data_IF_012713956747
#
_entry.id   IF_012713956747
#
_cell.length_a   1.000
_cell.length_b   1.000
_cell.length_c   1.000
_cell.angle_alpha   90.00
_cell.angle_beta   90.00
_cell.angle_gamma   90.00
#
_symmetry.space_group_name_H-M   'P 1'
#
loop_
_entity.id
_entity.type
_entity.pdbx_description
1 polymer ?
#
# COMPACT_ATOMS: atom_id res chain seq x y z
N UNK A 1 -1.86 0.35 6.70
CA UNK A 1 -0.57 0.22 6.31
C UNK A 1 0.17 0.44 8.16
N UNK A 2 1.34 -0.90 7.90
CA UNK A 2 1.76 -1.53 9.28
C UNK A 2 3.50 -0.53 9.25
N UNK A 3 3.90 0.18 9.78
CA UNK A 3 5.10 0.60 10.67
C UNK A 3 6.27 -0.75 10.50
N UNK A 4 7.40 -0.47 9.79
CA UNK A 4 8.39 -0.93 9.62
C UNK A 4 8.80 -2.03 11.46
N UNK A 5 8.19 -1.42 12.27
CA UNK A 5 8.33 -2.18 13.55
C UNK A 5 7.28 -3.30 13.97
N UNK A 6 6.50 -2.51 13.64
CA UNK A 6 4.94 -3.96 13.63
C UNK A 6 5.44 -4.76 12.34
N UNK A 7 5.63 -4.46 11.80
CA UNK A 7 6.34 -5.23 10.58
C UNK A 7 6.83 -6.48 10.76
N UNK A 8 8.03 -6.66 11.08
CA UNK A 8 9.15 -7.39 12.40
C UNK A 8 8.95 -7.46 13.37
N UNK A 9 7.53 -7.15 14.15
CA UNK A 9 6.98 -7.71 15.24
C UNK A 9 6.40 -8.91 15.06
N UNK A 10 5.33 -8.31 13.79
CA UNK A 10 3.94 -9.16 14.21
C UNK A 10 3.83 -10.02 12.77
N UNK A 11 5.20 -10.19 12.17
CA UNK A 11 5.31 -10.86 10.98
C UNK A 11 6.78 -11.54 10.51
N UNK A 12 7.79 -11.56 11.89
CA UNK A 12 9.06 -12.06 11.73
C UNK A 12 10.21 -11.33 10.43
N UNK A 13 9.34 -10.36 10.02
CA UNK A 13 10.33 -10.06 8.49
C UNK A 13 11.68 -9.23 9.10
N UNK A 14 12.95 -9.67 8.37
CA UNK A 14 13.95 -8.61 8.41
C UNK A 14 13.76 -7.28 8.19
N UNK A 15 14.81 -6.56 9.06
CA UNK A 15 14.30 -5.07 9.09
C UNK A 15 14.54 -4.50 7.72
N UNK A 16 14.94 -4.96 6.83
CA UNK A 16 15.37 -4.04 5.48
C UNK A 16 14.06 -4.76 4.59
N UNK A 17 13.60 -5.79 5.18
CA UNK A 17 12.60 -6.58 4.06
C UNK A 17 11.33 -5.20 4.35
N UNK A 18 11.18 -5.32 6.11
CA UNK A 18 10.18 -4.65 6.55
C UNK A 18 10.54 -2.46 6.43
N UNK A 19 11.40 -2.50 5.89
CA UNK A 19 11.29 -1.09 5.53
C UNK A 19 11.51 -0.97 4.20
N UNK A 20 11.84 -1.69 3.25
CA UNK A 20 11.46 -1.58 1.97
C UNK A 20 9.77 -1.87 1.83
N UNK A 21 9.18 -2.93 2.43
CA UNK A 21 7.58 -3.02 2.17
C UNK A 21 7.04 -1.75 2.74
N UNK A 22 7.18 -0.78 3.66
CA UNK A 22 6.70 0.03 4.27
C UNK A 22 7.05 0.97 3.78
N UNK A 23 7.72 1.64 3.13
CA UNK A 23 8.41 2.85 2.68
C UNK A 23 8.62 3.06 1.72
N UNK A 24 9.18 1.62 0.74
CA UNK A 24 9.52 2.11 -1.00
C UNK A 24 8.50 1.52 -1.80
N UNK A 25 7.77 0.43 -1.57
CA UNK A 25 6.63 -0.39 -2.01
C UNK A 25 5.15 -0.03 -2.21
N UNK A 26 4.76 0.93 -1.06
CA UNK A 26 3.69 0.82 -0.20
C UNK A 26 3.60 2.10 0.22
N UNK A 27 2.07 2.59 -0.45
CA UNK A 27 2.22 4.29 0.00
C UNK A 27 1.46 4.37 1.11
N UNK A 28 1.94 5.14 1.76
CA UNK A 28 1.39 5.60 3.28
C UNK A 28 -0.02 5.83 3.20
N UNK A 29 -0.57 6.03 4.57
CA UNK A 29 -1.95 6.22 4.76
C UNK A 29 -2.49 7.59 4.34
N UNK A 30 -1.29 8.58 5.10
CA UNK A 30 -1.04 9.72 5.08
C UNK A 30 -1.27 10.41 3.50
N UNK A 31 0.07 9.51 2.54
CA UNK A 31 0.27 9.64 1.20
C UNK A 31 -1.12 9.44 0.36
N UNK A 32 -1.38 8.59 0.65
CA UNK A 32 -3.16 8.35 0.10
C UNK A 32 -3.90 9.19 0.57
N UNK A 33 -4.38 9.43 1.58
CA UNK A 33 -5.36 10.60 2.29
C UNK A 33 -5.05 12.17 1.34
N UNK A 34 -3.54 12.17 0.84
CA UNK A 34 -3.15 13.29 0.10
C UNK A 34 -3.32 13.63 -0.74
N UNK A 35 -3.50 12.29 -2.08
CA UNK A 35 -3.73 12.08 -3.41
C UNK A 35 -5.35 12.15 -3.59
N UNK A 36 -5.91 11.41 -2.50
CA UNK A 36 -7.18 12.05 -2.91
C UNK A 36 -7.93 12.93 -2.27
N UNK A 37 -7.15 13.75 -1.49
CA UNK A 37 -7.89 15.19 -1.46
C UNK A 37 -7.42 16.04 -2.51
N UNK A 38 -6.56 15.83 -3.28
CA UNK A 38 -6.13 16.09 -4.76
C UNK A 38 -6.87 15.88 -5.94
N UNK A 39 -7.45 14.50 -5.90
CA UNK A 39 -8.81 14.27 -6.97
C UNK A 39 -9.85 14.35 -6.73
N UNK A 40 -10.11 14.68 -5.40
CA UNK A 40 -11.76 14.82 -4.56
C UNK A 40 -12.54 13.68 -5.52
N UNK A 41 -12.44 12.56 -5.22
CA UNK A 41 -13.03 11.29 -5.81
C UNK A 41 -14.42 11.03 -5.52
N UNK A 42 -15.24 10.55 -6.45
CA UNK A 42 -16.61 10.24 -5.59
C UNK A 42 -16.46 9.39 -3.99
N UNK A 43 -16.16 8.55 -4.38
CA UNK A 43 -15.40 7.31 -3.01
C UNK A 43 -13.79 6.74 -3.36
N UNK A 44 -13.41 6.70 -2.53
CA UNK A 44 -11.92 6.43 -2.28
C UNK A 44 -12.23 4.92 -1.86
N UNK A 45 -11.31 4.08 -2.48
CA UNK A 45 -10.99 2.79 -1.97
C UNK A 45 -9.43 1.96 -1.29
N UNK A 46 -9.25 2.00 0.06
CA UNK A 46 -7.99 1.59 0.21
C UNK A 46 -8.16 0.49 0.17
N UNK A 47 -7.15 -0.74 -0.38
CA UNK A 47 -7.22 -2.05 -0.19
C UNK A 47 -5.43 -2.54 -0.92
N UNK A 48 -5.35 -3.78 -0.27
CA UNK A 48 -4.18 -3.87 -0.15
C UNK A 48 -3.25 -4.23 1.23
N UNK A 49 -4.00 -3.71 2.14
CA UNK A 49 -3.36 -4.00 3.55
C UNK A 49 -3.54 -4.90 4.51
N UNK A 50 -3.02 -5.10 5.39
CA UNK A 50 -3.61 -5.75 6.73
C UNK A 50 -4.11 -5.74 7.09
N UNK A 51 -5.60 -6.67 7.31
CA UNK A 51 -6.95 -6.67 8.26
C UNK A 51 -7.23 -6.72 9.46
N UNK A 52 -5.71 -6.77 10.15
CA UNK A 52 -5.92 -6.68 11.60
C UNK A 52 -6.54 -5.20 12.31
N UNK A 53 -7.49 -5.18 13.27
CA UNK A 53 -8.18 -4.11 13.93
C UNK A 53 -7.21 -3.28 14.31
N UNK A 54 -6.07 -3.57 15.04
CA UNK A 54 -5.09 -2.21 15.02
C UNK A 54 -4.18 -1.66 14.19
N UNK A 55 -4.27 -2.16 13.27
CA UNK A 55 -3.69 -1.71 11.33
C UNK A 55 -5.06 -1.35 10.83
N UNK A 56 -5.84 -1.78 10.72
CA UNK A 56 -7.37 -0.93 10.22
C UNK A 56 -7.02 0.41 10.67
N UNK A 57 -7.53 0.78 12.12
CA UNK A 57 -7.59 1.67 12.59
C UNK A 57 -6.49 3.03 12.19
N UNK A 58 -5.27 2.47 12.17
CA UNK A 58 -3.88 3.09 12.37
C UNK A 58 -4.00 3.81 10.70
N UNK A 59 -4.59 2.83 10.24
CA UNK A 59 -4.53 3.29 7.91
C UNK A 59 -6.24 4.11 8.10
N UNK A 60 -6.53 3.95 8.67
CA UNK A 60 -8.11 4.91 8.77
C UNK A 60 -7.58 6.41 9.19
N UNK A 61 -6.86 6.12 10.35
CA UNK A 61 -6.62 7.64 10.87
C UNK A 61 -5.55 8.31 10.47
N UNK A 62 -4.81 7.45 9.78
CA UNK A 62 -3.38 8.45 8.70
C UNK A 62 -4.32 8.53 7.58
N UNK A 63 -5.32 8.40 6.80
CA UNK A 63 -5.67 8.80 5.84
C UNK A 63 -6.54 10.05 6.22
N UNK A 64 -7.58 9.98 7.65
CA UNK A 64 -8.00 11.08 7.84
C UNK A 64 -7.27 12.45 8.42
N UNK A 65 -6.01 12.36 8.38
CA UNK A 65 -5.44 13.65 8.49
C UNK A 65 -5.23 14.60 7.45
N UNK A 66 -5.76 13.94 6.41
CA UNK A 66 -5.69 14.56 5.15
C UNK A 66 -7.13 14.63 4.06
N UNK A 67 -7.86 13.43 4.43
CA UNK A 67 -8.70 13.41 3.67
C UNK A 67 -10.43 13.25 4.24
N UNK A 68 -11.18 14.08 3.82
CA UNK A 68 -12.62 13.72 4.97
C UNK A 68 -13.67 13.28 3.82
N UNK A 69 -13.19 13.01 2.47
CA UNK A 69 -14.39 12.27 1.46
C UNK A 69 -14.70 11.13 1.99
N UNK A 70 -15.51 10.56 1.25
CA UNK A 70 -15.77 9.10 1.02
C UNK A 70 -14.79 7.98 1.16
N UNK A 71 -14.83 6.99 1.78
CA UNK A 71 -13.84 6.08 1.91
C UNK A 71 -14.47 4.93 2.82
N UNK A 72 -13.83 3.77 2.05
CA UNK A 72 -13.95 2.49 2.40
C UNK A 72 -12.42 1.92 2.87
N UNK A 73 -11.99 1.23 3.79
CA UNK A 73 -10.98 0.21 3.97
C UNK A 73 -11.49 -1.14 3.50
N UNK A 74 -10.76 -1.76 2.15
CA UNK A 74 -11.73 -2.75 1.62
C UNK A 74 -11.38 -4.42 2.54
N UNK A 75 -12.12 -5.00 2.29
CA UNK A 75 -11.73 -6.41 2.54
C UNK A 75 -11.72 -7.32 1.90
N UNK A 76 -11.53 -8.85 1.82
CA UNK A 76 -12.06 -9.31 0.71
C UNK A 76 -14.02 -9.93 0.59
N UNK A 77 -13.95 -10.15 -0.51
CA UNK A 77 -15.59 -9.90 -1.13
C UNK A 77 -16.11 -8.58 -1.02
N UNK A 78 -15.75 -7.66 -0.99
CA UNK A 78 -16.19 -6.29 -0.43
C UNK A 78 -16.47 -5.88 -2.51
N UNK A 79 -17.50 -5.39 -2.29
CA UNK A 79 -18.57 -4.96 -4.05
C UNK A 79 -18.83 -3.66 -4.04
N UNK A 80 -18.96 -2.50 -5.19
CA UNK A 80 -18.98 -1.56 -5.52
C UNK A 80 -19.62 -1.59 -6.42
N UNK A 81 -21.03 -0.99 -6.70
CA UNK A 81 -21.95 -1.02 -8.30
C UNK A 81 -21.66 0.35 -8.26
N UNK A 82 -21.03 0.77 -9.17
CA UNK A 82 -21.05 2.28 -9.75
C UNK A 82 -21.77 2.80 -11.01
N UNK A 83 -22.32 3.52 -10.54
CA UNK A 83 -23.22 4.23 -11.63
C UNK A 83 -23.01 5.71 -11.98
N UNK A 84 -23.11 6.39 -12.50
CA UNK A 84 -22.99 8.08 -12.84
C UNK A 84 -24.06 8.90 -11.38
N UNK A 85 -25.11 7.96 -10.90
CA UNK A 85 -26.18 8.62 -9.98
C UNK A 85 -25.71 8.53 -8.27
N UNK A 86 -24.94 6.99 -8.41
CA UNK A 86 -24.38 6.11 -7.07
C UNK A 86 -23.55 5.67 -7.12
N UNK A 87 -23.03 5.31 -5.75
CA UNK A 87 -21.75 4.18 -5.39
C UNK A 87 -22.44 3.41 -4.36
N UNK A 88 -22.88 2.24 -4.52
CA UNK A 88 -23.71 1.24 -3.26
C UNK A 88 -22.19 0.36 -3.18
N UNK A 89 -21.74 0.38 -1.84
CA UNK A 89 -20.87 -0.56 -1.19
C UNK A 89 -22.47 -2.23 -0.84
N UNK A 90 -21.25 -2.86 -0.56
CA UNK A 90 -21.72 -4.12 0.08
C UNK A 90 -20.50 -5.39 -0.03
N UNK A 91 -21.68 -6.27 0.61
CA UNK A 91 -20.74 -7.56 0.34
C UNK A 91 -20.92 -8.99 -0.93
N UNK A 92 -19.67 -9.37 -1.19
CA UNK A 92 -20.23 -10.39 -2.21
C UNK A 92 -20.64 -11.50 -1.42
N UNK A 93 -21.30 -12.52 -2.06
CA UNK A 93 -21.59 -13.65 -1.47
C UNK A 93 -21.23 -14.55 -2.18
N UNK A 94 -20.13 -15.35 -2.16
CA UNK A 94 -19.13 -17.01 -2.75
C UNK A 94 -20.21 -17.80 -2.12
N UNK A 95 -21.03 -18.38 -3.56
CA UNK A 95 -21.25 -19.88 -3.36
C UNK A 95 -20.29 -20.93 -3.15
N UNK A 96 -21.13 -22.11 -1.88
CA UNK A 96 -20.12 -22.75 -1.49
C UNK A 96 -18.99 -23.80 -2.90
N UNK A 97 -19.83 -23.50 -3.82
CA UNK A 97 -19.25 -24.09 -5.10
C UNK A 97 -18.44 -23.30 -6.06
N UNK A 98 -17.98 -22.00 -5.71
CA UNK A 98 -17.18 -21.18 -6.27
C UNK A 98 -15.72 -21.15 -6.32
N UNK A 99 -15.06 -21.76 -5.46
CA UNK A 99 -13.90 -22.41 -5.01
C UNK A 99 -13.11 -22.72 -6.19
N UNK A 100 -12.08 -22.38 -6.84
CA UNK A 100 -11.41 -22.61 -8.10
C UNK A 100 -10.99 -24.27 -7.80
N UNK A 101 -11.09 -24.95 -9.08
CA UNK A 101 -10.29 -26.16 -8.70
C UNK A 101 -8.83 -25.73 -8.90
N UNK A 102 -8.33 -26.84 -8.33
CA UNK A 102 -6.39 -26.45 -8.44
C UNK A 102 -5.81 -26.29 -9.34
N UNK A 103 -5.50 -24.85 -9.30
CA UNK A 103 -4.55 -24.73 -10.32
C UNK A 103 -3.25 -25.54 -10.79
N UNK A 104 -2.34 -25.06 -11.90
CA UNK A 104 -1.75 -25.40 -12.27
C UNK A 104 -0.29 -25.41 -10.88
N UNK A 105 0.05 -26.53 -10.40
CA UNK A 105 1.30 -26.53 -9.24
C UNK A 105 2.78 -25.76 -9.91
N UNK A 106 2.82 -25.30 -10.85
CA UNK A 106 3.76 -24.28 -11.07
C UNK A 106 2.97 -23.09 -11.92
N UNK A 107 3.65 -22.10 -11.00
CA UNK A 107 3.25 -20.45 -11.74
C UNK A 107 4.40 -20.22 -12.42
N UNK A 108 4.56 -19.84 -13.97
CA UNK A 108 5.65 -19.50 -14.46
C UNK A 108 5.87 -18.41 -13.55
N UNK A 109 7.49 -18.75 -13.41
CA UNK A 109 8.26 -17.29 -13.49
C UNK A 109 8.64 -16.48 -13.71
N UNK A 110 9.12 -15.25 -12.92
CA UNK A 110 8.97 -14.16 -13.80
C UNK A 110 10.17 -13.99 -15.25
N UNK A 111 9.63 -13.82 -16.07
CA UNK A 111 10.42 -13.89 -17.19
C UNK A 111 12.06 -12.87 -17.08
N UNK A 112 13.04 -13.33 -17.26
CA UNK A 112 14.34 -12.99 -16.61
C UNK A 112 14.54 -12.12 -18.07
N UNK A 113 14.49 -12.25 -18.82
CA UNK A 113 14.61 -11.08 -20.18
C UNK A 113 13.32 -10.19 -19.87
N UNK A 114 12.48 -10.43 -19.60
CA UNK A 114 11.63 -9.26 -19.78
C UNK A 114 12.20 -7.63 -19.05
N UNK A 115 12.51 -6.96 -19.93
CA UNK A 115 12.70 -5.75 -18.93
C UNK A 115 11.68 -4.83 -18.21
N UNK A 116 11.79 -4.23 -17.24
CA UNK A 116 11.10 -3.60 -16.70
C UNK A 116 11.38 -2.44 -17.21
N UNK A 117 10.13 -1.83 -18.08
CA UNK A 117 9.87 -0.13 -18.41
C UNK A 117 9.19 0.62 -17.51
N UNK A 118 10.14 1.31 -16.81
CA UNK A 118 9.72 2.79 -15.86
C UNK A 118 8.88 3.58 -16.79
N UNK A 119 7.70 3.94 -16.67
CA UNK A 119 7.03 5.09 -17.39
C UNK A 119 7.54 6.26 -16.91
N UNK A 120 7.84 7.37 -17.45
CA UNK A 120 8.31 8.58 -16.87
C UNK A 120 7.14 9.17 -16.14
N UNK A 121 5.97 9.16 -16.01
CA UNK A 121 5.18 9.18 -14.64
C UNK A 121 5.78 8.68 -13.43
N UNK A 122 6.29 7.02 -13.41
CA UNK A 122 6.47 6.29 -12.01
C UNK A 122 7.89 6.79 -11.43
N UNK A 123 8.80 7.89 -12.63
CA UNK A 123 10.10 8.45 -12.10
C UNK A 123 9.69 9.26 -11.75
N UNK A 124 8.71 10.24 -12.61
CA UNK A 124 8.16 11.70 -11.78
C UNK A 124 8.02 11.76 -10.49
N UNK A 125 7.41 10.29 -10.18
CA UNK A 125 6.24 10.21 -8.91
C UNK A 125 7.11 10.55 -7.75
N UNK A 126 6.63 11.47 -6.93
CA UNK A 126 7.21 12.05 -5.80
C UNK A 126 6.21 11.30 -4.13
N UNK A 127 6.30 10.06 -4.13
CA UNK A 127 5.77 9.31 -2.82
C UNK A 127 6.53 10.22 -1.50
N UNK A 128 7.22 10.50 -1.22
CA UNK A 128 8.21 11.15 -0.19
C UNK A 128 7.97 12.21 0.18
N UNK A 129 6.97 13.16 -0.86
CA UNK A 129 6.63 14.34 -0.16
C UNK A 129 4.84 14.13 -0.02
N UNK A 130 4.77 13.26 0.39
CA UNK A 130 3.19 12.53 1.46
C UNK A 130 3.88 12.12 2.71
N UNK A 131 5.07 12.19 3.12
CA UNK A 131 4.95 11.70 4.46
C UNK A 131 5.65 12.50 5.00
N UNK A 132 4.21 12.08 6.57
CA UNK A 132 3.97 13.60 7.25
C UNK A 132 5.47 13.40 8.16
N UNK A 133 6.35 14.35 9.01
CA UNK A 133 7.21 14.58 9.96
C UNK A 133 7.21 13.23 10.97
N UNK A 134 6.10 13.23 11.60
CA UNK A 134 6.30 12.24 12.60
C UNK A 134 6.45 10.81 11.90
N UNK A 135 6.32 10.01 10.96
CA UNK A 135 6.20 9.33 10.08
C UNK A 135 7.84 8.81 9.55
N UNK A 136 8.14 10.39 9.18
CA UNK A 136 9.87 10.32 8.77
C UNK A 136 10.47 9.61 10.02
N UNK A 137 10.33 10.56 11.70
CA UNK A 137 11.19 10.40 12.20
C UNK A 137 10.87 8.28 12.77
N UNK A 138 9.97 8.01 12.84
CA UNK A 138 10.02 6.64 13.11
C UNK A 138 10.16 6.31 11.80
N UNK A 139 10.38 6.16 10.64
CA UNK A 139 11.47 5.66 9.70
C UNK A 139 12.79 5.90 10.14
N UNK A 140 13.47 6.96 10.49
CA UNK A 140 14.70 7.28 10.66
C UNK A 140 15.25 6.71 11.82
N UNK A 141 14.42 6.68 12.91
CA UNK A 141 14.53 5.50 14.13
C UNK A 141 14.77 4.08 13.81
N UNK A 142 13.99 3.70 12.85
CA UNK A 142 14.01 2.37 12.61
C UNK A 142 15.02 2.22 11.82
N UNK A 143 15.80 2.46 10.67
CA UNK A 143 16.68 2.69 9.92
C UNK A 143 18.02 2.80 10.93
N UNK A 144 18.06 3.87 12.01
CA UNK A 144 19.11 3.75 12.65
C UNK A 144 19.30 2.25 13.57
N UNK A 145 18.37 2.05 14.27
CA UNK A 145 18.23 0.72 15.21
C UNK A 145 18.62 -0.32 14.28
N UNK A 146 18.39 -0.79 13.24
CA UNK A 146 19.32 -1.44 12.26
C UNK A 146 20.13 -1.01 11.15
N UNK A 147 20.91 -0.27 11.53
CA UNK A 147 22.13 0.65 10.81
C UNK A 147 21.73 0.37 9.27
N UNK A 148 20.24 0.68 8.78
CA UNK A 148 20.33 0.26 6.97
C UNK A 148 20.61 1.13 6.63
N UNK A 149 20.69 1.32 5.30
CA UNK A 149 21.29 2.51 4.79
C UNK A 149 19.81 3.23 3.76
N UNK A 150 19.63 4.59 3.83
CA UNK A 150 18.38 4.66 2.80
C UNK A 150 19.18 4.08 1.21
N UNK A 151 17.61 3.67 1.00
CA UNK A 151 18.16 2.72 -0.67
C UNK A 151 17.17 3.39 -1.23
N UNK A 152 17.34 4.67 -1.56
CA UNK A 152 16.96 5.66 -2.78
C UNK A 152 17.18 5.22 -4.12
N UNK A 153 15.60 3.87 -4.47
CA UNK A 153 15.51 3.12 -5.76
C UNK A 153 15.81 3.94 -6.71
N UNK A 154 15.29 5.29 -7.29
CA UNK A 154 15.53 6.32 -7.88
C UNK A 154 17.21 6.39 -8.72
N UNK A 155 17.77 6.41 -7.43
CA UNK A 155 19.22 6.74 -7.62
C UNK A 155 19.93 5.17 -8.57
N UNK A 156 19.57 4.22 -8.09
CA UNK A 156 19.79 2.58 -9.04
C UNK A 156 19.19 2.78 -9.88
N UNK A 157 17.93 3.59 -10.76
CA UNK A 157 17.51 3.50 -11.91
C UNK A 157 18.62 4.27 -13.30
N UNK A 158 19.47 5.55 -12.31
CA UNK A 158 20.12 6.37 -13.29
C UNK A 158 21.25 5.60 -13.84
N UNK A 159 21.77 4.58 -12.66
CA UNK A 159 22.84 3.45 -13.16
C UNK A 159 22.89 2.79 -14.21
N UNK A 160 21.83 2.60 -14.56
CA UNK A 160 21.40 1.89 -16.28
C UNK A 160 21.33 2.75 -17.20
#
# INVERSE_FOLDING_TARGET
>A
FMTPEQFVKYYGQPPQLAWRACCAFHTSPQGFGKVMSTIEPRHAVAYHFYTEEIIRYDVFQGIRETYDGPLSLATDMMVWNITKEEITERMGVSPDAAFATEGPTKQPGPDPTRKSEFTEWTLKARWDEGIQPAQKALLDKHMEKYNLQDQDWRKQLEKK
#
